data_IF_921790987545
#
_entry.id   IF_921790987545
#
_cell.length_a   1.000
_cell.length_b   1.000
_cell.length_c   1.000
_cell.angle_alpha   90.00
_cell.angle_beta   90.00
_cell.angle_gamma   90.00
#
_symmetry.space_group_name_H-M   'P 1'
#
loop_
_entity.id
_entity.type
_entity.pdbx_description
1 polymer ?
#
# COMPACT_ATOMS: atom_id res chain seq x y z
N UNK A 1 28.82 -3.33 10.40
CA UNK A 1 28.69 -5.21 9.97
C UNK A 1 27.34 -5.84 9.78
N UNK A 2 27.13 -5.98 8.47
CA UNK A 2 26.08 -6.36 7.90
C UNK A 2 25.32 -7.76 8.54
N UNK A 3 26.36 -8.41 9.04
CA UNK A 3 25.26 -9.65 9.47
C UNK A 3 26.42 -10.17 11.06
N UNK A 4 25.55 -10.06 11.91
CA UNK A 4 26.04 -10.48 12.99
C UNK A 4 25.47 -11.64 13.58
N UNK A 5 26.24 -12.34 13.80
CA UNK A 5 26.05 -13.93 13.55
C UNK A 5 25.78 -14.34 15.21
N UNK A 6 24.67 -14.96 15.80
CA UNK A 6 24.48 -15.14 16.63
C UNK A 6 24.10 -16.73 16.99
N UNK A 7 25.31 -17.11 18.04
CA UNK A 7 24.31 -18.59 17.84
C UNK A 7 23.99 -19.28 19.04
N UNK A 8 22.80 -19.98 18.63
CA UNK A 8 21.89 -20.22 20.39
C UNK A 8 21.12 -22.07 19.94
N UNK A 9 21.89 -22.56 20.50
CA UNK A 9 21.46 -24.02 20.62
C UNK A 9 22.51 -24.58 19.04
N UNK A 10 21.88 -25.31 18.18
CA UNK A 10 22.84 -25.70 17.18
C UNK A 10 22.75 -24.68 15.77
N UNK A 11 22.05 -23.70 15.76
CA UNK A 11 21.00 -22.84 15.04
C UNK A 11 22.20 -21.39 14.99
N UNK A 12 22.83 -21.15 14.22
CA UNK A 12 22.70 -20.19 13.81
C UNK A 12 22.40 -18.68 13.43
N UNK A 13 21.73 -17.78 14.17
CA UNK A 13 21.15 -16.30 14.03
C UNK A 13 21.95 -15.47 13.63
N UNK A 14 21.17 -15.30 12.02
CA UNK A 14 22.24 -14.20 11.48
C UNK A 14 21.18 -12.57 11.48
N UNK A 15 22.04 -11.79 11.78
CA UNK A 15 21.04 -10.55 12.50
C UNK A 15 21.45 -9.36 11.72
N UNK A 16 20.80 -8.84 11.00
CA UNK A 16 20.83 -7.74 9.69
C UNK A 16 21.15 -5.97 10.67
N UNK A 17 21.86 -5.92 10.89
CA UNK A 17 22.23 -4.74 12.07
C UNK A 17 22.32 -3.59 11.49
N UNK A 18 21.88 -2.53 11.19
CA UNK A 18 21.70 -1.42 10.31
C UNK A 18 22.80 -0.46 11.20
N UNK A 19 24.17 -0.29 10.71
CA UNK A 19 24.44 1.06 11.20
C UNK A 19 24.78 2.45 11.03
N UNK A 20 23.97 3.42 11.30
CA UNK A 20 24.73 4.87 11.13
C UNK A 20 25.43 5.60 11.85
N UNK A 21 26.60 6.32 11.09
CA UNK A 21 27.88 6.44 11.40
C UNK A 21 27.48 8.51 11.13
N UNK A 22 27.92 9.31 11.56
CA UNK A 22 27.78 10.86 11.59
C UNK A 22 29.15 10.88 12.44
N UNK A 23 29.56 11.89 11.37
CA UNK A 23 31.16 12.24 11.68
C UNK A 23 31.19 13.69 11.87
N UNK A 24 31.45 14.37 12.92
CA UNK A 24 31.41 15.82 13.53
C UNK A 24 32.79 16.23 13.18
N UNK A 25 33.11 17.35 12.56
CA UNK A 25 34.06 18.13 12.42
C UNK A 25 35.39 17.53 12.19
N UNK A 26 35.54 16.39 11.40
CA UNK A 26 36.29 15.34 10.93
C UNK A 26 37.53 16.06 10.55
N UNK A 27 39.00 15.69 10.57
CA UNK A 27 40.14 15.67 10.08
C UNK A 27 39.94 14.60 8.54
N UNK A 28 40.64 14.72 7.84
CA UNK A 28 40.78 13.96 6.40
C UNK A 28 40.83 12.75 6.71
N UNK A 29 42.11 12.04 7.34
CA UNK A 29 42.40 11.24 7.87
C UNK A 29 41.43 10.58 8.60
N UNK A 30 40.31 10.95 9.35
CA UNK A 30 39.20 10.21 10.14
C UNK A 30 38.40 9.64 8.99
N UNK A 31 37.90 10.59 7.97
CA UNK A 31 36.75 10.12 6.74
C UNK A 31 37.10 8.87 6.77
N UNK A 32 38.00 8.10 5.66
CA UNK A 32 37.74 6.85 5.30
C UNK A 32 37.97 5.72 6.63
N UNK A 33 37.80 6.24 7.97
CA UNK A 33 37.49 4.90 8.79
C UNK A 33 35.88 4.97 9.26
N UNK A 34 35.38 6.01 9.12
CA UNK A 34 34.17 6.54 9.15
C UNK A 34 32.94 5.79 7.99
N UNK A 35 33.35 5.73 6.62
CA UNK A 35 33.11 5.73 5.60
C UNK A 35 33.21 4.18 5.62
N UNK A 36 33.99 3.40 6.26
CA UNK A 36 34.14 1.77 5.90
C UNK A 36 33.28 1.30 6.80
N UNK A 37 32.76 2.03 8.12
CA UNK A 37 31.82 1.76 9.30
C UNK A 37 30.57 1.98 8.44
N UNK A 38 29.82 2.89 8.09
CA UNK A 38 28.76 3.07 7.29
C UNK A 38 28.67 2.37 6.44
N UNK A 39 29.72 1.81 5.48
CA UNK A 39 29.73 1.15 4.19
C UNK A 39 29.16 -0.44 4.93
N UNK A 40 30.38 -1.17 6.02
CA UNK A 40 29.99 -2.23 6.31
C UNK A 40 28.79 -1.98 7.56
N UNK A 41 28.24 -0.86 7.58
CA UNK A 41 27.16 -0.87 8.53
C UNK A 41 25.40 -0.85 7.62
N UNK A 42 25.55 -0.94 6.52
CA UNK A 42 24.81 -0.79 5.36
C UNK A 42 24.21 0.36 5.30
N UNK A 43 24.23 1.72 5.66
CA UNK A 43 23.91 2.81 5.66
C UNK A 43 24.83 3.86 5.21
N UNK A 44 25.75 3.52 4.15
CA UNK A 44 26.05 4.81 3.34
C UNK A 44 25.29 5.27 2.36
N UNK A 45 25.57 6.53 1.77
CA UNK A 45 25.32 7.00 0.73
C UNK A 45 26.33 7.01 0.13
N UNK A 46 26.60 6.67 -1.34
CA UNK A 46 27.50 6.91 -2.11
C UNK A 46 29.03 6.18 -1.22
N UNK A 47 28.52 5.47 -0.19
CA UNK A 47 30.10 4.57 0.37
C UNK A 47 30.73 5.69 1.37
N UNK A 48 29.65 6.99 1.82
CA UNK A 48 30.30 7.99 2.59
C UNK A 48 29.24 7.93 3.90
N UNK A 49 30.30 8.12 5.04
CA UNK A 49 29.32 8.22 6.32
C UNK A 49 28.14 9.30 6.52
N UNK A 50 27.56 9.52 7.01
CA UNK A 50 27.18 10.88 7.21
C UNK A 50 27.93 12.49 7.89
N UNK A 51 28.28 13.37 7.56
CA UNK A 51 29.19 14.63 7.93
C UNK A 51 28.89 15.71 8.53
N UNK A 52 29.04 16.11 9.86
CA UNK A 52 28.23 17.42 9.78
C UNK A 52 29.52 18.29 10.32
N UNK A 53 29.70 19.59 9.89
CA UNK A 53 30.66 20.45 10.50
C UNK A 53 29.96 21.83 11.40
N UNK A 54 29.03 21.24 11.64
CA UNK A 54 28.26 22.44 12.16
C UNK A 54 26.62 22.17 12.96
N UNK A 55 26.20 23.00 13.65
CA UNK A 55 24.58 22.31 14.41
C UNK A 55 23.88 22.49 13.45
N UNK A 56 23.64 22.78 12.38
CA UNK A 56 23.04 22.99 11.12
C UNK A 56 22.84 21.27 10.65
N UNK A 57 24.18 21.26 10.13
CA UNK A 57 24.57 19.70 9.65
C UNK A 57 24.21 18.44 10.53
N UNK A 58 24.36 18.95 11.99
CA UNK A 58 24.06 17.74 12.89
C UNK A 58 22.30 17.49 12.92
N UNK A 59 21.65 18.71 12.93
CA UNK A 59 20.24 18.60 12.70
C UNK A 59 20.01 18.00 11.44
N UNK A 60 20.57 18.09 10.32
CA UNK A 60 20.26 17.83 9.25
C UNK A 60 20.23 15.91 8.79
N UNK A 61 21.74 15.84 9.61
CA UNK A 61 22.29 14.08 9.41
C UNK A 61 21.63 13.65 10.77
N UNK A 62 20.95 13.29 11.46
CA UNK A 62 20.02 13.22 12.38
C UNK A 62 18.54 13.23 11.62
N UNK A 63 17.97 13.84 10.84
CA UNK A 63 16.99 14.28 10.34
C UNK A 63 16.25 12.97 9.37
N UNK A 64 17.65 12.89 8.19
CA UNK A 64 18.35 12.16 7.55
C UNK A 64 18.08 9.99 7.83
N UNK A 65 18.70 10.62 9.43
CA UNK A 65 18.99 8.95 9.52
C UNK A 65 17.50 8.54 10.41
N UNK A 66 16.69 9.62 10.81
CA UNK A 66 15.44 9.05 11.59
C UNK A 66 13.82 9.24 10.03
N UNK A 67 14.56 9.51 8.96
CA UNK A 67 13.72 9.46 7.95
C UNK A 67 14.36 8.32 7.38
N UNK A 68 15.46 8.00 7.03
CA UNK A 68 15.48 6.61 6.76
C UNK A 68 15.08 4.97 7.37
N UNK A 69 15.45 5.86 8.73
CA UNK A 69 14.69 4.47 9.47
C UNK A 69 13.14 4.69 9.16
N UNK A 70 12.21 5.55 9.39
CA UNK A 70 10.74 6.20 9.27
C UNK A 70 10.35 5.24 7.87
N UNK A 71 10.77 5.79 6.66
CA UNK A 71 10.91 5.11 5.84
C UNK A 71 11.25 3.91 5.35
N UNK A 72 11.09 2.84 5.91
CA UNK A 72 11.50 1.32 5.79
C UNK A 72 10.06 0.77 5.47
N UNK A 73 10.11 -0.70 5.28
CA UNK A 73 8.84 -1.62 4.66
C UNK A 73 8.69 -1.93 6.26
N UNK A 74 7.23 -1.46 6.75
CA UNK A 74 6.92 -1.75 8.42
C UNK A 74 5.61 -2.90 7.90
N UNK A 75 5.49 -4.17 8.28
CA UNK A 75 4.25 -4.71 8.76
C UNK A 75 3.56 -4.98 9.80
N UNK A 76 2.33 -4.85 10.00
CA UNK A 76 1.90 -4.76 11.30
C UNK A 76 0.00 -5.43 10.65
N UNK A 77 -0.04 -6.07 9.54
CA UNK A 77 -1.34 -7.03 9.07
C UNK A 77 -0.80 -7.88 9.64
N UNK A 78 -1.45 -9.16 9.91
CA UNK A 78 -1.25 -10.50 10.12
C UNK A 78 -1.22 -11.26 8.44
N UNK A 79 -0.49 -11.65 8.06
CA UNK A 79 -0.17 -12.92 6.91
C UNK A 79 -1.33 -13.59 6.69
N UNK A 80 -1.51 -13.52 5.34
CA UNK A 80 -2.63 -14.22 5.07
C UNK A 80 -2.63 -16.00 4.43
N UNK A 81 -2.77 -17.01 4.79
CA UNK A 81 -2.63 -17.97 4.35
C UNK A 81 -3.97 -18.67 3.91
N UNK A 82 -4.20 -19.43 2.85
CA UNK A 82 -5.09 -19.94 2.19
C UNK A 82 -4.97 -21.68 2.80
N UNK A 83 -5.87 -21.87 3.97
CA UNK A 83 -5.63 -23.41 4.05
C UNK A 83 -6.93 -24.54 3.66
N UNK A 84 -6.75 -25.31 2.68
CA UNK A 84 -7.45 -25.87 2.16
C UNK A 84 -6.78 -27.36 2.26
N UNK A 85 -7.64 -28.51 2.34
CA UNK A 85 -7.23 -29.61 2.70
C UNK A 85 -6.83 -30.29 1.46
N UNK A 86 -8.00 -29.99 0.01
CA UNK A 86 -6.98 -30.29 -1.27
C UNK A 86 -6.43 -29.34 -1.57
N UNK A 87 -5.06 -29.31 -1.84
CA UNK A 87 -4.06 -28.18 -2.24
C UNK A 87 -4.74 -27.11 -2.76
N UNK A 88 -5.95 -26.50 -2.65
CA UNK A 88 -6.38 -25.19 -4.06
C UNK A 88 -5.12 -23.95 -4.33
N UNK A 89 -4.60 -23.98 -2.70
CA UNK A 89 -3.69 -23.13 -3.05
C UNK A 89 -2.30 -22.89 -1.63
N UNK A 90 -1.39 -22.78 -2.38
CA UNK A 90 0.08 -23.11 -0.98
C UNK A 90 0.84 -21.60 -1.44
N UNK A 91 0.30 -20.32 -1.16
CA UNK A 91 1.07 -19.24 -0.79
C UNK A 91 0.79 -18.56 0.31
N UNK A 92 1.75 -17.39 0.62
CA UNK A 92 1.83 -16.51 1.59
C UNK A 92 1.69 -15.55 1.31
N UNK A 93 0.35 -14.54 1.97
CA UNK A 93 0.02 -13.36 1.21
C UNK A 93 0.59 -12.26 2.30
N UNK A 94 1.36 -10.97 1.97
CA UNK A 94 2.28 -10.38 3.00
C UNK A 94 1.32 -9.30 2.17
N UNK A 95 1.29 -8.39 3.38
CA UNK A 95 1.20 -6.68 3.09
C UNK A 95 2.20 -6.09 4.13
N UNK A 96 2.58 -4.50 3.52
CA UNK A 96 3.86 -3.85 3.90
C UNK A 96 3.61 -2.62 3.54
N UNK A 97 3.81 -1.69 4.19
CA UNK A 97 4.20 -0.32 3.59
C UNK A 97 5.23 0.62 3.58
N UNK A 98 5.54 1.61 2.84
CA UNK A 98 6.80 2.03 3.21
C UNK A 98 6.35 3.53 3.71
N UNK A 99 6.16 4.01 4.87
CA UNK A 99 6.58 5.42 5.52
C UNK A 99 7.03 6.44 4.30
N UNK A 100 6.47 7.62 4.49
CA UNK A 100 7.39 9.05 3.81
C UNK A 100 6.74 10.01 5.02
N UNK A 101 7.89 10.96 4.98
CA UNK A 101 7.78 12.12 5.51
C UNK A 101 6.95 13.40 4.46
N UNK A 102 7.16 13.31 3.65
CA UNK A 102 6.71 13.93 2.56
C UNK A 102 5.63 13.84 1.56
N UNK A 103 5.09 13.32 2.39
CA UNK A 103 3.55 12.82 1.81
C UNK A 103 2.79 12.50 2.99
N UNK A 104 1.35 12.73 2.73
CA UNK A 104 0.04 11.83 3.15
C UNK A 104 0.04 10.54 3.00
N UNK A 105 0.19 10.28 1.46
CA UNK A 105 -0.17 8.80 1.30
C UNK A 105 0.96 8.34 1.30
N UNK A 106 1.42 7.26 1.99
CA UNK A 106 2.54 5.95 2.25
C UNK A 106 1.90 4.95 1.21
N UNK A 107 3.33 4.08 0.68
CA UNK A 107 3.27 3.21 -0.27
C UNK A 107 2.72 2.21 0.67
N UNK A 108 2.06 1.28 0.32
CA UNK A 108 1.70 0.11 0.46
C UNK A 108 1.50 -0.94 -0.82
N UNK A 109 2.03 -2.21 -0.16
CA UNK A 109 2.86 -3.75 -0.68
C UNK A 109 2.00 -4.69 -0.98
N UNK A 110 1.55 -5.10 -1.30
CA UNK A 110 1.05 -6.66 -1.15
C UNK A 110 1.61 -7.69 -1.97
N UNK A 111 2.41 -8.54 -1.45
CA UNK A 111 2.86 -9.68 -2.17
C UNK A 111 2.78 -10.98 -1.85
N UNK A 112 2.41 -11.50 -2.92
CA UNK A 112 2.01 -13.07 -3.11
C UNK A 112 3.29 -13.88 -2.72
N UNK A 113 3.44 -14.56 -1.97
CA UNK A 113 5.24 -15.42 -1.83
C UNK A 113 4.78 -16.91 -1.91
N UNK A 114 5.92 -17.56 -3.38
CA UNK A 114 5.52 -18.99 -3.23
C UNK A 114 6.46 -20.11 -1.50
N UNK A 115 5.77 -20.82 -1.22
CA UNK A 115 6.19 -21.38 0.05
C UNK A 115 7.14 -22.86 -0.73
N UNK A 116 8.39 -23.12 -0.37
CA UNK A 116 9.28 -24.10 -0.30
C UNK A 116 8.44 -25.43 0.49
N UNK A 117 8.77 -26.57 -0.14
CA UNK A 117 8.05 -27.82 0.81
C UNK A 117 8.31 -27.87 1.91
N UNK A 118 9.69 -26.98 2.55
CA UNK A 118 9.79 -26.96 4.01
C UNK A 118 8.93 -25.81 4.21
N UNK A 119 8.50 -25.39 3.74
CA UNK A 119 7.38 -24.19 4.59
C UNK A 119 8.11 -22.94 4.59
N UNK A 120 9.36 -22.50 4.02
CA UNK A 120 10.09 -21.23 3.94
C UNK A 120 9.24 -20.69 3.17
N UNK A 121 9.39 -19.19 2.94
CA UNK A 121 9.38 -18.29 1.81
C UNK A 121 10.60 -18.40 0.76
N UNK A 122 9.98 -18.70 -0.75
CA UNK A 122 11.35 -18.45 -1.77
C UNK A 122 11.23 -17.14 -2.18
N UNK A 123 10.01 -17.45 -3.62
CA UNK A 123 10.02 -16.00 -4.42
C UNK A 123 8.90 -15.61 -4.17
N UNK A 124 9.23 -13.96 -4.61
CA UNK A 124 7.78 -13.42 -4.48
C UNK A 124 7.41 -13.38 -6.31
N UNK A 125 6.00 -13.97 -6.51
CA UNK A 125 5.22 -14.31 -7.38
C UNK A 125 4.94 -12.83 -8.43
N UNK A 126 4.18 -12.29 -7.12
CA UNK A 126 3.79 -10.76 -8.01
C UNK A 126 3.96 -9.95 -6.53
N UNK A 127 3.98 -8.49 -6.87
CA UNK A 127 3.62 -7.44 -5.68
C UNK A 127 2.73 -6.57 -6.58
N UNK A 128 1.35 -6.21 -5.90
CA UNK A 128 0.20 -5.71 -6.32
C UNK A 128 0.28 -3.85 -6.49
N UNK A 129 0.75 -3.24 -6.11
CA UNK A 129 1.44 -2.08 -5.71
C UNK A 129 2.25 -1.60 -6.84
N UNK A 130 3.15 -2.59 -7.60
CA UNK A 130 3.53 -2.52 -8.97
C UNK A 130 2.80 -2.78 -9.87
N UNK A 131 2.29 -3.52 -10.00
CA UNK A 131 0.69 -3.62 -10.99
C UNK A 131 0.05 -2.63 -10.91
N UNK A 132 -0.05 -2.22 -10.30
CA UNK A 132 -1.59 -1.45 -10.44
C UNK A 132 -0.80 0.09 -10.33
N UNK A 133 0.57 0.22 -9.73
CA UNK A 133 1.36 1.45 -10.51
C UNK A 133 1.18 1.91 -12.22
N UNK A 134 1.26 0.35 -12.76
CA UNK A 134 1.08 0.26 -14.02
C UNK A 134 -0.14 0.87 -15.05
N UNK A 135 -1.35 0.25 -14.06
CA UNK A 135 -2.24 0.60 -15.05
C UNK A 135 -2.63 2.18 -14.96
N UNK A 136 -3.24 2.52 -15.75
CA UNK A 136 -3.83 3.69 -16.26
C UNK A 136 -4.81 4.25 -15.39
N UNK A 137 -5.04 5.49 -14.97
CA UNK A 137 -5.93 5.89 -14.01
C UNK A 137 -7.22 6.17 -14.69
N UNK A 138 -7.29 6.33 -15.66
CA UNK A 138 -8.60 6.21 -16.43
C UNK A 138 -9.04 5.21 -16.55
N UNK A 139 -8.39 3.93 -16.51
CA UNK A 139 -8.72 1.96 -17.06
C UNK A 139 -9.22 1.90 -15.56
N UNK A 140 -8.83 2.29 -14.29
CA UNK A 140 -9.05 1.78 -12.76
C UNK A 140 -10.61 1.31 -12.54
N UNK A 141 -11.01 0.70 -11.87
CA UNK A 141 -12.27 0.09 -11.81
C UNK A 141 -12.85 0.25 -10.48
N UNK A 142 -13.21 1.87 -10.38
CA UNK A 142 -13.03 2.11 -8.93
C UNK A 142 -14.53 2.64 -8.51
N UNK A 143 -15.76 1.82 -7.23
CA UNK A 143 -16.51 2.18 -7.40
C UNK A 143 -16.72 3.27 -5.70
N UNK A 144 -18.20 3.52 -5.69
CA UNK A 144 -18.21 4.14 -4.27
C UNK A 144 -20.05 3.91 -4.10
N UNK A 145 -20.55 4.28 -3.28
CA UNK A 145 -22.38 4.24 -3.14
C UNK A 145 -22.75 5.63 -2.96
N UNK A 146 -23.42 6.00 -4.16
CA UNK A 146 -24.24 7.16 -4.07
C UNK A 146 -25.90 6.84 -3.85
N UNK A 147 -26.48 7.63 -2.17
CA UNK A 147 -27.81 7.31 -2.69
C UNK A 147 -28.31 5.92 -2.63
N UNK A 148 -27.69 5.46 -2.12
CA UNK A 148 -27.77 4.22 -2.05
C UNK A 148 -27.67 2.76 -3.14
N UNK A 149 -27.01 3.62 -3.75
CA UNK A 149 -26.67 2.93 -5.47
C UNK A 149 -25.39 2.87 -5.42
N UNK A 150 -24.49 1.81 -6.23
CA UNK A 150 -22.73 1.72 -6.74
C UNK A 150 -23.38 2.27 -7.79
N UNK A 151 -21.96 3.70 -7.87
CA UNK A 151 -21.52 3.75 -8.96
C UNK A 151 -20.21 4.19 -9.16
N UNK A 152 -19.60 4.55 -10.07
CA UNK A 152 -18.13 4.49 -10.47
C UNK A 152 -17.69 5.74 -9.89
N UNK A 153 -16.50 5.44 -8.57
CA UNK A 153 -15.87 6.53 -8.62
C UNK A 153 -15.07 7.45 -9.66
N UNK A 154 -15.68 8.57 -10.13
CA UNK A 154 -14.90 9.43 -11.20
C UNK A 154 -15.38 10.87 -11.30
N UNK A 155 -15.20 11.81 -11.85
CA UNK A 155 -15.25 12.91 -11.90
C UNK A 155 -16.01 13.04 -13.45
N UNK A 156 -16.63 14.44 -13.78
CA UNK A 156 -17.36 14.69 -14.92
C UNK A 156 -17.17 14.34 -15.82
N UNK A 157 -15.75 14.41 -16.26
CA UNK A 157 -15.29 14.19 -17.54
C UNK A 157 -14.58 12.73 -17.79
N UNK A 158 -14.46 11.86 -17.19
CA UNK A 158 -13.78 10.35 -17.53
C UNK A 158 -14.71 9.80 -18.66
N UNK A 159 -16.25 9.88 -17.89
CA UNK A 159 -17.14 9.15 -19.05
C UNK A 159 -18.84 9.77 -18.79
N UNK A 160 -19.38 9.48 -19.59
CA UNK A 160 -21.34 9.82 -19.54
C UNK A 160 -21.57 9.35 -18.11
N UNK A 161 -21.40 8.61 -17.06
CA UNK A 161 -22.62 7.89 -16.28
C UNK A 161 -22.67 9.36 -14.91
N UNK A 162 -23.14 9.02 -14.32
CA UNK A 162 -23.37 10.08 -13.08
C UNK A 162 -22.12 10.16 -12.19
N UNK A 163 -21.17 11.80 -12.15
CA UNK A 163 -20.40 11.49 -11.48
C UNK A 163 -20.46 12.19 -10.23
N UNK A 164 -19.54 11.44 -8.97
CA UNK A 164 -19.41 11.61 -7.83
C UNK A 164 -19.80 13.16 -7.42
N UNK A 165 -20.59 13.68 -6.67
CA UNK A 165 -20.65 15.10 -6.26
C UNK A 165 -20.06 15.41 -5.33
N UNK A 166 -19.85 16.65 -5.25
CA UNK A 166 -18.95 17.27 -4.50
C UNK A 166 -19.31 17.09 -3.23
N UNK A 167 -21.11 17.31 -2.90
CA UNK A 167 -21.73 17.61 -1.93
C UNK A 167 -21.29 16.04 -0.72
N UNK A 168 -21.14 14.91 -2.03
CA UNK A 168 -20.66 13.90 -0.91
C UNK A 168 -19.25 13.37 -0.47
N UNK A 169 -18.22 14.07 -0.83
CA UNK A 169 -17.24 14.82 -0.28
C UNK A 169 -16.64 15.93 0.29
N UNK A 170 -17.66 16.52 1.16
CA UNK A 170 -17.62 17.23 1.89
C UNK A 170 -18.40 17.43 3.66
N UNK A 171 -17.47 17.58 4.64
CA UNK A 171 -18.03 17.23 6.26
C UNK A 171 -18.67 18.59 6.41
N UNK A 172 -20.05 18.80 6.39
CA UNK A 172 -20.87 19.70 7.08
C UNK A 172 -20.21 20.50 8.58
N UNK A 173 -19.59 19.03 9.20
CA UNK A 173 -19.25 19.29 10.95
C UNK A 173 -17.92 19.91 11.20
N UNK A 174 -17.17 19.32 10.05
CA UNK A 174 -15.25 19.86 9.56
C UNK A 174 -15.59 21.04 10.13
N UNK A 175 -15.12 22.43 10.67
CA UNK A 175 -14.91 23.55 10.76
C UNK A 175 -13.51 23.95 10.68
N UNK A 176 -12.62 22.74 11.09
CA UNK A 176 -11.16 23.07 11.54
C UNK A 176 -10.28 23.11 10.59
N UNK A 177 -10.55 22.40 9.65
CA UNK A 177 -9.50 22.25 8.49
C UNK A 177 -9.68 23.13 7.23
N UNK A 178 -9.16 23.08 6.52
CA UNK A 178 -9.37 24.14 5.13
C UNK A 178 -9.51 23.45 4.24
N UNK A 179 -11.21 23.35 3.99
CA UNK A 179 -11.71 22.47 2.81
C UNK A 179 -11.08 23.02 1.93
N UNK A 180 -10.39 21.67 1.01
CA UNK A 180 -10.03 22.03 -0.14
C UNK A 180 -11.54 21.84 -1.33
N UNK A 181 -11.98 20.90 -0.68
CA UNK A 181 -12.94 20.65 -1.79
C UNK A 181 -14.93 21.44 -1.46
N UNK A 182 -15.00 22.82 -2.56
CA UNK A 182 -15.64 23.97 -2.00
C UNK A 182 -16.62 23.47 -3.29
N UNK A 183 -16.54 23.24 -4.19
CA UNK A 183 -17.19 23.04 -5.44
C UNK A 183 -16.84 21.47 -6.49
N UNK A 184 -17.54 21.46 -7.46
CA UNK A 184 -17.48 20.37 -8.56
C UNK A 184 -15.94 20.16 -9.18
N UNK A 185 -15.35 21.32 -9.23
CA UNK A 185 -14.25 21.40 -10.17
C UNK A 185 -13.01 21.06 -9.23
N UNK A 186 -12.71 21.27 -7.97
CA UNK A 186 -12.25 20.81 -6.97
C UNK A 186 -12.39 19.49 -6.52
N UNK A 187 -13.63 18.99 -6.20
CA UNK A 187 -13.74 17.41 -6.09
C UNK A 187 -13.56 16.98 -7.47
N UNK A 188 -13.65 17.12 -8.49
CA UNK A 188 -13.06 16.42 -9.71
C UNK A 188 -11.31 15.74 -9.95
N UNK A 189 -10.69 17.24 -9.12
CA UNK A 189 -9.31 17.38 -8.79
C UNK A 189 -8.60 16.60 -8.20
N UNK A 190 -9.72 16.33 -7.16
CA UNK A 190 -9.43 14.95 -5.30
C UNK A 190 -9.72 14.17 -6.24
N UNK A 191 -10.89 13.65 -6.83
CA UNK A 191 -10.86 12.79 -7.59
C UNK A 191 -9.98 12.13 -8.38
N UNK A 192 -9.86 12.91 -10.04
CA UNK A 192 -8.17 12.38 -10.61
C UNK A 192 -7.04 12.10 -9.29
N UNK A 193 -6.76 12.60 -8.65
CA UNK A 193 -5.57 12.35 -7.75
C UNK A 193 -5.70 11.36 -6.93
N UNK A 194 -7.00 10.75 -6.87
CA UNK A 194 -7.02 9.36 -6.33
C UNK A 194 -6.99 8.53 -6.99
N UNK A 195 -7.41 8.53 -8.62
CA UNK A 195 -7.27 7.52 -9.25
C UNK A 195 -5.83 7.29 -9.82
N UNK A 196 -5.39 8.35 -9.80
CA UNK A 196 -3.75 8.53 -10.13
C UNK A 196 -2.80 9.28 -10.95
N UNK A 197 -3.99 10.46 -11.58
CA UNK A 197 -3.96 10.95 -12.65
C UNK A 197 -2.60 12.14 -12.40
N UNK A 198 -1.53 11.77 -13.03
CA UNK A 198 -0.36 13.24 -12.88
C UNK A 198 -1.08 14.37 -13.46
N UNK A 199 -1.61 14.85 -14.04
CA UNK A 199 -1.98 15.64 -14.49
C UNK A 199 -3.57 15.68 -14.38
N UNK A 200 -4.52 16.91 -14.86
CA UNK A 200 -5.98 16.98 -14.96
C UNK A 200 -6.01 17.16 -16.63
N UNK A 201 -6.39 15.71 -17.09
CA UNK A 201 -7.05 15.74 -18.30
C UNK A 201 -7.64 16.84 -19.02
N UNK A 202 -8.75 17.58 -17.92
CA UNK A 202 -9.53 18.50 -18.70
C UNK A 202 -9.32 20.16 -18.74
N UNK A 203 -8.24 20.37 -17.59
CA UNK A 203 -7.42 21.54 -17.66
C UNK A 203 -5.94 22.16 -17.55
N UNK A 204 -5.60 21.22 -17.42
CA UNK A 204 -3.93 20.76 -17.33
C UNK A 204 -3.08 21.02 -16.32
N UNK A 205 -3.94 20.83 -15.32
CA UNK A 205 -3.58 20.99 -13.46
C UNK A 205 -2.82 20.19 -13.12
N UNK A 206 -1.47 20.42 -13.23
CA UNK A 206 -0.65 19.17 -12.74
C UNK A 206 -0.99 19.02 -11.09
N UNK A 207 -1.26 17.39 -10.85
CA UNK A 207 -2.02 16.95 -9.84
C UNK A 207 -0.69 16.22 -8.84
N UNK A 208 0.14 15.76 -9.60
CA UNK A 208 1.60 15.22 -8.96
C UNK A 208 1.49 14.42 -7.82
N UNK A 209 0.25 13.34 -8.00
CA UNK A 209 0.45 12.21 -6.83
C UNK A 209 2.14 11.86 -6.81
N UNK A 210 2.05 10.69 -5.47
CA UNK A 210 3.60 10.17 -5.98
C UNK A 210 2.80 9.04 -6.97
N UNK A 211 4.03 8.51 -7.78
CA UNK A 211 4.24 7.27 -9.05
C UNK A 211 3.81 6.37 -7.85
N UNK A 212 2.56 5.48 -7.04
CA UNK A 212 2.13 5.02 -6.22
C UNK A 212 0.64 5.09 -6.27
N UNK A 213 0.15 4.26 -6.12
CA UNK A 213 -1.68 4.08 -6.23
C UNK A 213 -2.35 3.17 -5.28
N UNK A 214 -1.51 2.38 -4.22
CA UNK A 214 -2.15 1.46 -3.05
C UNK A 214 -1.62 2.17 -2.20
N UNK A 215 -2.78 2.76 -1.39
CA UNK A 215 -2.04 3.14 -0.05
C UNK A 215 -1.53 1.83 1.01
N UNK A 216 -1.15 2.38 2.25
CA UNK A 216 -0.46 1.55 2.90
C UNK A 216 -1.86 0.22 3.63
N UNK A 217 -0.89 -0.95 3.51
CA UNK A 217 -2.38 -1.86 4.37
C UNK A 217 -1.66 -1.79 5.92
N UNK A 218 -2.41 -1.01 6.80
CA UNK A 218 -2.15 -0.82 7.76
C UNK A 218 -2.63 -1.05 8.97
N UNK A 219 -2.73 -2.71 9.75
CA UNK A 219 -3.68 -3.34 10.45
C UNK A 219 -5.08 -4.16 9.79
N UNK A 220 -4.69 -4.05 8.48
CA UNK A 220 -5.95 -4.67 7.75
C UNK A 220 -5.34 -6.12 7.15
N UNK A 221 -5.74 -7.18 7.50
CA UNK A 221 -5.39 -8.18 7.46
C UNK A 221 -5.16 -8.86 6.21
N UNK A 222 -4.87 -9.59 4.87
CA UNK A 222 -5.27 -9.51 3.76
C UNK A 222 -6.13 -10.98 3.76
N UNK A 223 -7.57 -10.94 3.00
CA UNK A 223 -8.35 -12.07 3.21
C UNK A 223 -8.38 -12.55 2.06
N UNK A 224 -8.11 -13.99 1.47
CA UNK A 224 -8.08 -14.71 0.05
C UNK A 224 -9.63 -15.13 -0.06
N UNK A 225 -10.48 -14.80 -1.17
CA UNK A 225 -11.63 -15.45 -1.03
C UNK A 225 -11.83 -16.39 -2.26
N UNK A 226 -11.79 -17.34 -1.71
CA UNK A 226 -11.78 -18.72 -2.83
C UNK A 226 -13.01 -19.30 -3.00
N UNK A 227 -13.69 -20.44 -3.52
CA UNK A 227 -14.36 -20.98 -3.57
C UNK A 227 -14.74 -21.29 -2.54
N UNK A 228 -16.11 -21.47 -1.64
CA UNK A 228 -17.05 -21.71 -0.81
C UNK A 228 -16.97 -23.06 -0.28
N UNK A 229 -16.30 -22.72 0.76
CA UNK A 229 -15.80 -24.50 1.61
C UNK A 229 -17.01 -25.38 1.18
N UNK A 230 -16.55 -26.37 0.59
CA UNK A 230 -17.47 -27.65 0.29
C UNK A 230 -17.78 -28.38 2.28
N UNK A 231 -17.13 -28.09 2.79
CA UNK A 231 -17.07 -28.70 4.31
C UNK A 231 -17.93 -28.18 5.01
N UNK A 232 -18.13 -26.47 4.36
CA UNK A 232 -19.23 -25.63 5.73
C UNK A 232 -20.82 -26.17 4.59
N UNK A 233 -21.61 -26.68 6.15
CA UNK A 233 -22.72 -27.31 5.61
C UNK A 233 -23.84 -25.66 6.41
N UNK A 234 -24.96 -25.25 6.37
CA UNK A 234 -25.81 -24.61 6.64
C UNK A 234 -26.81 -25.66 7.27
N UNK A 235 -26.90 -25.81 8.74
CA UNK A 235 -27.78 -26.74 8.74
C UNK A 235 -29.47 -25.90 9.33
N UNK A 236 -29.11 -24.27 8.98
CA UNK A 236 -30.43 -23.69 9.22
C UNK A 236 -31.12 -23.77 7.75
N UNK A 237 -30.71 -23.69 6.66
CA UNK A 237 -30.91 -23.66 5.27
C UNK A 237 -31.52 -24.69 5.04
N UNK A 238 -32.69 -25.25 4.64
CA UNK A 238 -33.88 -26.76 4.38
C UNK A 238 -34.01 -26.45 3.03
N UNK A 239 -33.17 -25.52 2.56
CA UNK A 239 -33.31 -25.62 0.95
C UNK A 239 -32.37 -25.27 -0.25
N UNK A 240 -31.27 -26.37 0.82
CA UNK A 240 -30.02 -26.49 -0.08
C UNK A 240 -29.32 -24.80 -0.73
N UNK A 241 -29.82 -24.00 -0.01
CA UNK A 241 -29.51 -22.61 -1.28
C UNK A 241 -27.87 -21.96 -0.87
N UNK A 242 -27.28 -22.31 0.05
CA UNK A 242 -26.06 -22.27 0.17
C UNK A 242 -25.24 -23.19 -0.71
N UNK A 243 -25.62 -24.88 -0.86
CA UNK A 243 -25.13 -25.71 -1.65
C UNK A 243 -24.98 -25.35 -3.31
N UNK A 244 -26.56 -25.36 -3.36
CA UNK A 244 -26.51 -24.51 -4.62
C UNK A 244 -25.65 -22.82 -5.46
N UNK A 245 -25.25 -22.38 -4.72
CA UNK A 245 -24.85 -20.78 -4.41
C UNK A 245 -23.38 -21.28 -4.67
N UNK A 246 -23.03 -22.35 -3.74
CA UNK A 246 -20.97 -22.88 -4.22
C UNK A 246 -20.98 -23.00 -5.23
N UNK A 247 -22.02 -24.27 -5.33
CA UNK A 247 -21.72 -25.13 -7.07
C UNK A 247 -22.23 -24.23 -8.30
N UNK A 248 -22.65 -22.76 -8.04
CA UNK A 248 -22.74 -21.68 -9.44
C UNK A 248 -21.62 -20.45 -9.22
N UNK A 249 -20.73 -20.79 -8.08
CA UNK A 249 -19.52 -19.82 -8.08
C UNK A 249 -18.64 -20.02 -7.48
N UNK A 250 -18.01 -21.15 -8.47
CA UNK A 250 -15.88 -21.27 -8.06
C UNK A 250 -15.66 -20.37 -8.28
N UNK A 251 -14.90 -20.44 -7.19
CA UNK A 251 -13.73 -18.93 -7.24
C UNK A 251 -12.01 -20.01 -7.06
N UNK A 252 -11.80 -21.14 -7.88
CA UNK A 252 -10.40 -21.91 -7.81
C UNK A 252 -9.59 -21.33 -8.20
N UNK A 253 -8.14 -21.63 -7.47
CA UNK A 253 -7.47 -20.87 -8.26
C UNK A 253 -6.86 -20.99 -9.72
N UNK A 254 -7.28 -22.05 -10.04
CA UNK A 254 -7.06 -22.56 -11.60
C UNK A 254 -7.93 -21.98 -12.62
N UNK A 255 -9.09 -21.12 -12.46
CA UNK A 255 -10.02 -20.45 -12.71
C UNK A 255 -9.81 -19.35 -13.10
N UNK A 256 -8.32 -18.62 -12.17
CA UNK A 256 -8.04 -17.36 -11.92
C UNK A 256 -9.11 -16.27 -11.21
N UNK A 257 -10.62 -16.96 -10.75
CA UNK A 257 -11.22 -15.95 -10.38
C UNK A 257 -11.25 -16.11 -8.83
N UNK A 258 -10.38 -16.54 -8.06
CA UNK A 258 -9.82 -16.16 -6.86
C UNK A 258 -9.15 -14.68 -6.09
N UNK A 259 -10.03 -14.35 -5.35
CA UNK A 259 -9.39 -12.47 -5.00
C UNK A 259 -8.74 -12.62 -3.72
N UNK A 260 -7.55 -11.57 -3.86
CA UNK A 260 -6.79 -11.24 -2.28
C UNK A 260 -7.53 -10.02 -2.51
N UNK A 261 -8.23 -9.70 -1.26
CA UNK A 261 -8.72 -8.62 -0.59
C UNK A 261 -8.41 -7.97 0.96
N UNK A 262 -7.80 -6.20 0.56
CA UNK A 262 -7.66 -5.75 1.54
C UNK A 262 -8.04 -4.41 1.92
N UNK A 263 -8.13 -3.49 3.14
CA UNK A 263 -8.69 -2.26 3.03
C UNK A 263 -6.98 -1.55 3.22
N UNK A 264 -7.08 -0.30 2.25
CA UNK A 264 -5.82 0.53 2.56
C UNK A 264 -6.09 2.12 3.34
N UNK A 265 -5.25 2.56 4.03
CA UNK A 265 -5.09 4.03 3.89
C UNK A 265 -5.78 5.01 3.64
N UNK A 266 -5.33 5.29 1.94
CA UNK A 266 -6.02 5.90 1.20
C UNK A 266 -7.53 5.59 1.30
N UNK A 267 -8.30 5.19 1.77
CA UNK A 267 -9.45 5.20 1.91
C UNK A 267 -10.39 4.43 0.86
N UNK A 268 -9.37 3.05 0.56
CA UNK A 268 -10.67 2.51 -0.59
C UNK A 268 -10.06 0.70 0.22
N UNK A 269 -11.09 -0.16 -0.11
CA UNK A 269 -10.64 -1.63 -0.26
C UNK A 269 -10.81 -2.16 -1.84
N UNK A 270 -9.45 -2.58 -1.91
CA UNK A 270 -9.28 -3.05 -3.44
C UNK A 270 -9.30 -4.78 -3.21
N UNK A 271 -9.55 -5.32 -4.26
CA UNK A 271 -9.99 -7.04 -4.70
C UNK A 271 -9.06 -6.72 -5.90
N UNK A 272 -8.14 -7.79 -5.84
CA UNK A 272 -7.03 -8.45 -6.25
C UNK A 272 -6.92 -9.88 -7.25
N UNK A 273 -6.89 -9.99 -8.11
CA UNK A 273 -6.80 -11.54 -8.88
C UNK A 273 -5.65 -11.98 -8.40
N UNK A 274 -5.63 -13.18 -7.59
CA UNK A 274 -4.41 -13.98 -7.11
C UNK A 274 -3.58 -14.57 -7.60
N UNK A 275 -3.99 -15.09 -9.25
CA UNK A 275 -3.25 -15.35 -10.23
C UNK A 275 -2.12 -14.22 -10.84
N UNK A 276 -2.98 -12.89 -10.73
CA UNK A 276 -1.47 -12.01 -11.82
C UNK A 276 -1.11 -10.91 -10.73
N UNK A 277 -1.80 -10.75 -9.59
CA UNK A 277 -1.42 -9.53 -8.37
C UNK A 277 -2.42 -8.42 -9.45
N UNK A 278 -3.30 -8.16 -10.50
CA UNK A 278 -3.86 -7.58 -11.13
C UNK A 278 -5.14 -6.64 -9.80
N UNK A 279 -4.92 -5.28 -9.87
CA UNK A 279 -6.63 -5.20 -9.39
C UNK A 279 -7.70 -5.23 -9.89
N UNK A 280 -8.62 -5.84 -9.67
CA UNK A 280 -10.11 -6.33 -10.15
C UNK A 280 -11.08 -5.24 -10.07
N UNK A 281 -11.32 -4.62 -8.59
CA UNK A 281 -11.82 -3.45 -8.39
C UNK A 281 -11.09 -3.26 -7.05
N UNK A 282 -11.51 -1.68 -6.86
CA UNK A 282 -11.74 -1.16 -5.81
C UNK A 282 -12.68 -0.19 -5.03
N UNK A 283 -13.19 -0.28 -4.00
CA UNK A 283 -14.13 0.72 -3.11
C UNK A 283 -14.22 1.66 -1.97
N UNK A 284 -14.71 2.63 -2.18
CA UNK A 284 -14.10 3.57 -1.30
C UNK A 284 -15.36 3.34 -0.46
N UNK A 285 -15.51 3.74 0.60
CA UNK A 285 -17.03 3.33 1.69
C UNK A 285 -17.67 4.74 1.48
N UNK A 286 -18.50 5.33 1.47
CA UNK A 286 -19.13 7.02 1.66
C UNK A 286 -18.63 7.45 2.47
N UNK A 287 -18.41 7.30 3.80
CA UNK A 287 -17.98 7.87 5.07
C UNK A 287 -16.23 8.41 4.63
N UNK A 288 -15.91 7.45 4.02
CA UNK A 288 -14.35 7.88 3.27
C UNK A 288 -14.17 9.12 2.14
N UNK A 289 -15.08 9.23 1.57
CA UNK A 289 -15.06 10.00 0.80
C UNK A 289 -15.07 11.81 0.79
N UNK A 290 -15.39 12.01 1.81
CA UNK A 290 -15.00 13.57 2.27
C UNK A 290 -13.50 13.79 2.82
N UNK A 291 -13.11 12.47 3.04
CA UNK A 291 -11.26 11.94 4.05
C UNK A 291 -10.41 11.90 2.38
N UNK A 292 -10.93 12.02 1.62
CA UNK A 292 -9.64 11.61 0.05
C UNK A 292 -9.53 13.54 -0.10
N UNK A 293 -9.77 14.29 0.91
CA UNK A 293 -9.39 15.75 0.75
C UNK A 293 -8.01 15.97 1.62
N UNK A 294 -8.15 14.92 2.60
CA UNK A 294 -6.60 14.93 3.23
C UNK A 294 -5.80 14.20 2.62
N UNK A 295 -5.70 13.38 1.68
CA UNK A 295 -4.49 13.11 0.74
C UNK A 295 -4.18 13.72 -0.25
N UNK A 296 -5.03 14.58 -0.87
CA UNK A 296 -5.02 15.68 -1.43
C UNK A 296 -3.81 16.61 -1.16
N UNK A 297 -2.75 17.08 -2.16
CA UNK A 297 -1.85 18.29 -1.93
C UNK A 297 -1.29 18.64 -3.31
N UNK A 298 -1.08 20.05 -3.58
CA UNK A 298 -0.79 20.92 -4.61
C UNK A 298 1.25 20.67 -4.64
N UNK A 299 1.72 20.80 -3.23
CA UNK A 299 2.73 21.01 -3.16
C UNK A 299 2.98 19.66 -1.97
N UNK A 300 4.07 18.66 -2.37
CA UNK A 300 4.79 17.65 -1.25
C UNK A 300 4.92 18.60 -0.06
N UNK A 301 4.58 18.66 1.18
CA UNK A 301 4.96 18.98 2.12
C UNK A 301 6.07 18.53 2.42
N UNK A 302 7.44 19.24 2.56
CA UNK A 302 8.55 19.21 2.74
C UNK A 302 8.65 19.47 4.83
N UNK A 303 8.40 18.31 5.31
CA UNK A 303 8.03 18.77 6.74
C UNK A 303 9.21 17.75 7.45
#
# INVERSE_FOLDING_TARGET
>A
MRAVTKKIGATNYTFNILTFVVGMALTADAKPYLDTMASRGGTAVDGQALYADNAAGIATALDNIMSNIISRAYSFATSSISASRTADENYLYEATFEPVSTSPFWKGYLKKWSLGSDGSMYQVVWEAGNKLQSISAASRNMKTLIGGNLVNFKSSDIDTSTPVPYTNMTFAADTTSTKIVTNQTTADKVIKFIRGYATDPADGTVLNPINWKLGDVFHSSPITLGTPSPFYYDVIDKNDSFAAYRSAHPRASSDGTRMLIAGANDGQFHAFLTSTGNEFWSFIPPNLLPKLQDIYYTTASST
#
